data_IF_622595173342
#
_entry.id   IF_622595173342
#
_cell.length_a   1.000
_cell.length_b   1.000
_cell.length_c   1.000
_cell.angle_alpha   90.00
_cell.angle_beta   90.00
_cell.angle_gamma   90.00
#
_symmetry.space_group_name_H-M   'P 1'
#
loop_
_entity.id
_entity.type
_entity.pdbx_description
1 polymer ?
#
# COMPACT_ATOMS: atom_id res chain seq x y z
N UNK A 1 -23.67 2.05 -32.70
CA UNK A 1 -22.19 1.55 -32.85
C UNK A 1 -21.81 1.77 -31.40
N UNK A 2 -21.61 0.49 -31.05
CA UNK A 2 -20.73 0.60 -28.96
C UNK A 2 -19.47 0.49 -30.01
N UNK A 3 -18.82 1.90 -29.05
CA UNK A 3 -17.19 1.66 -29.05
C UNK A 3 -16.68 0.65 -27.82
N UNK A 4 -16.13 -0.30 -28.43
CA UNK A 4 -15.15 -1.12 -27.94
C UNK A 4 -13.98 -0.44 -27.50
N UNK A 5 -13.85 0.73 -26.21
CA UNK A 5 -13.26 1.12 -25.56
C UNK A 5 -12.79 0.57 -24.60
N UNK A 6 -12.39 -0.84 -24.25
CA UNK A 6 -11.99 -1.89 -23.53
C UNK A 6 -10.68 -1.40 -23.52
N UNK A 7 -9.81 -0.76 -22.45
CA UNK A 7 -9.03 -0.17 -22.11
C UNK A 7 -8.00 -1.29 -22.11
N UNK A 8 -6.94 -1.58 -23.36
CA UNK A 8 -6.36 -2.57 -23.89
C UNK A 8 -4.91 -2.61 -23.08
N UNK A 9 -4.69 -3.33 -21.88
CA UNK A 9 -3.49 -3.00 -21.21
C UNK A 9 -2.23 -3.41 -22.78
N UNK A 10 -1.35 -2.23 -22.92
CA UNK A 10 -0.48 -2.93 -24.02
C UNK A 10 0.73 -4.05 -23.08
N UNK A 11 0.64 -5.08 -23.57
CA UNK A 11 1.75 -6.06 -23.56
C UNK A 11 2.90 -5.89 -22.49
N UNK A 12 3.73 -4.75 -23.13
CA UNK A 12 4.84 -4.31 -22.28
C UNK A 12 4.57 -4.02 -20.80
N UNK A 13 3.78 -3.39 -20.39
CA UNK A 13 2.91 -2.63 -19.52
C UNK A 13 2.73 -3.87 -18.40
N UNK A 14 1.77 -4.77 -18.96
CA UNK A 14 1.07 -6.44 -18.46
C UNK A 14 2.45 -7.23 -17.57
N UNK A 15 3.35 -7.35 -18.72
CA UNK A 15 4.98 -7.78 -18.38
C UNK A 15 5.52 -6.83 -16.93
N UNK A 16 5.61 -5.51 -17.27
CA UNK A 16 6.52 -4.84 -16.33
C UNK A 16 6.06 -4.82 -15.20
N UNK A 17 3.82 -4.79 -15.06
CA UNK A 17 3.36 -4.83 -13.52
C UNK A 17 3.63 -6.69 -13.14
N UNK A 18 3.92 -7.97 -13.91
CA UNK A 18 4.01 -9.16 -13.38
C UNK A 18 5.50 -9.01 -12.75
N UNK A 19 6.27 -8.01 -13.18
CA UNK A 19 7.71 -8.19 -13.19
C UNK A 19 7.76 -7.59 -11.65
N UNK A 20 7.17 -6.15 -11.49
CA UNK A 20 6.85 -5.49 -10.53
C UNK A 20 6.37 -6.49 -8.90
N UNK A 21 5.62 -7.25 -9.08
CA UNK A 21 5.16 -7.99 -8.46
C UNK A 21 5.88 -9.37 -8.22
N UNK A 22 6.50 -9.99 -9.07
CA UNK A 22 7.58 -10.98 -9.10
C UNK A 22 9.03 -10.55 -7.86
N UNK A 23 9.21 -9.11 -8.66
CA UNK A 23 10.58 -8.42 -7.34
C UNK A 23 9.58 -8.00 -6.14
N UNK A 24 8.34 -7.59 -5.70
CA UNK A 24 7.15 -7.18 -4.69
C UNK A 24 7.44 -8.16 -3.41
N UNK A 25 6.93 -7.43 -2.54
CA UNK A 25 6.64 -7.96 -0.84
C UNK A 25 4.94 -8.99 -1.90
N UNK A 26 4.60 -10.21 -1.03
CA UNK A 26 3.85 -11.13 -1.55
C UNK A 26 2.86 -10.64 -0.85
N UNK A 27 2.49 -9.35 0.21
CA UNK A 27 1.86 -8.77 0.88
C UNK A 27 1.32 -7.97 -0.41
N UNK A 28 1.76 -7.75 -1.29
CA UNK A 28 1.03 -7.01 -2.68
C UNK A 28 0.18 -8.26 -3.93
N UNK A 29 0.70 -9.16 -3.62
CA UNK A 29 -0.56 -10.21 -4.28
C UNK A 29 -1.53 -10.52 -3.51
N UNK A 30 -1.22 -10.85 -2.37
CA UNK A 30 -2.51 -11.16 -1.41
C UNK A 30 -3.24 -10.25 -1.71
N UNK A 31 -2.94 -9.22 -1.38
CA UNK A 31 -3.96 -7.56 -1.38
C UNK A 31 -5.13 -7.63 -2.92
N UNK A 32 -4.02 -7.89 -4.00
CA UNK A 32 -4.58 -8.34 -4.94
C UNK A 32 -5.87 -9.35 -5.01
N UNK A 33 -5.05 -10.54 -4.46
CA UNK A 33 -6.15 -11.52 -4.87
C UNK A 33 -7.36 -11.97 -3.90
N UNK A 34 -6.94 -10.86 -2.45
CA UNK A 34 -8.55 -10.69 -1.65
C UNK A 34 -9.50 -9.37 -2.58
N UNK A 35 -8.61 -8.64 -2.69
CA UNK A 35 -9.93 -7.58 -3.78
C UNK A 35 -10.24 -8.66 -4.89
N UNK A 36 -9.71 -9.06 -5.62
CA UNK A 36 -10.37 -10.20 -6.90
C UNK A 36 -10.96 -11.13 -6.54
N UNK A 37 -11.13 -11.78 -5.31
CA UNK A 37 -11.99 -13.24 -5.31
C UNK A 37 -12.74 -12.44 -3.78
N UNK A 38 -13.09 -11.08 -3.89
CA UNK A 38 -14.35 -10.69 -3.25
C UNK A 38 -15.88 -10.69 -3.58
N UNK A 39 -16.70 -10.90 -2.96
CA UNK A 39 -18.09 -11.14 -3.46
C UNK A 39 -18.37 -9.65 -3.46
N UNK A 40 -18.04 -8.82 -3.39
CA UNK A 40 -18.27 -7.03 -3.85
C UNK A 40 -16.86 -6.93 -4.54
N UNK A 41 -17.63 -5.92 -5.42
CA UNK A 41 -16.03 -5.25 -6.14
C UNK A 41 -15.78 -4.15 -5.30
N UNK A 42 -15.74 -3.78 -4.09
CA UNK A 42 -15.04 -3.25 -3.38
C UNK A 42 -14.90 -4.04 -1.38
N UNK A 43 -13.63 -3.20 -1.27
CA UNK A 43 -13.10 -4.16 0.05
C UNK A 43 -13.11 -2.76 1.13
N UNK A 44 -12.92 -2.62 2.47
CA UNK A 44 -12.45 -1.35 3.11
C UNK A 44 -10.92 -2.37 3.60
N UNK A 45 -9.85 -1.51 3.86
CA UNK A 45 -9.10 -1.72 4.48
C UNK A 45 -8.90 -2.29 5.46
N UNK A 46 -9.82 -2.68 6.55
CA UNK A 46 -9.80 -3.52 7.73
C UNK A 46 -9.89 -5.22 6.95
N UNK A 47 -10.80 -5.14 5.90
CA UNK A 47 -11.32 -6.59 5.66
C UNK A 47 -10.07 -7.22 4.79
N UNK A 48 -9.68 -6.13 3.58
CA UNK A 48 -8.52 -6.69 2.96
C UNK A 48 -7.25 -7.15 3.71
N UNK A 49 -7.28 -6.74 4.92
CA UNK A 49 -5.85 -6.71 5.32
C UNK A 49 -5.84 -8.03 6.21
N UNK A 50 -7.19 -7.98 6.66
CA UNK A 50 -7.46 -9.64 7.84
C UNK A 50 -7.85 -10.73 6.02
N UNK A 51 -8.20 -10.61 4.84
CA UNK A 51 -8.04 -11.65 4.04
C UNK A 51 -6.30 -11.63 3.62
N UNK A 52 -5.73 -10.73 3.12
CA UNK A 52 -4.17 -10.72 2.46
C UNK A 52 -3.05 -11.09 3.73
N UNK A 53 -3.76 -10.99 4.75
CA UNK A 53 -2.93 -11.54 6.49
C UNK A 53 -1.37 -10.03 6.08
N UNK A 54 -2.29 -9.00 6.10
CA UNK A 54 -1.25 -7.95 6.12
C UNK A 54 -0.85 -7.40 7.45
N UNK A 55 0.21 -7.09 8.00
CA UNK A 55 0.35 -6.44 9.50
C UNK A 55 -0.19 -4.81 9.14
N UNK A 56 -1.07 -4.46 10.09
CA UNK A 56 -1.22 -2.81 10.44
C UNK A 56 -0.46 -1.80 9.74
N UNK A 57 0.71 -1.85 10.23
CA UNK A 57 2.20 -0.46 9.92
C UNK A 57 1.91 -0.78 8.44
N UNK A 58 1.81 -1.41 7.61
CA UNK A 58 2.31 -1.60 6.36
C UNK A 58 1.21 -1.68 5.10
N UNK A 59 0.14 -1.96 5.98
CA UNK A 59 -1.16 -1.90 5.09
C UNK A 59 -1.39 -0.66 3.82
N UNK A 60 -0.93 0.55 4.42
CA UNK A 60 -1.21 2.01 3.71
C UNK A 60 0.12 2.41 2.48
N UNK A 61 1.23 1.42 3.44
CA UNK A 61 2.26 1.88 2.26
C UNK A 61 1.64 1.09 0.88
N UNK A 62 1.29 -0.69 1.16
CA UNK A 62 1.50 -1.42 -0.17
C UNK A 62 0.19 -0.98 -1.02
N UNK A 63 -1.27 0.16 -0.68
CA UNK A 63 -2.47 -0.01 -1.18
C UNK A 63 -1.56 1.28 -2.07
N UNK A 64 -1.15 2.24 -1.13
CA UNK A 64 -0.33 3.47 -2.42
C UNK A 64 0.12 2.92 -2.84
N UNK A 65 1.16 2.31 -3.02
CA UNK A 65 2.40 1.68 -3.94
C UNK A 65 0.97 1.19 -5.25
N UNK A 66 0.23 -0.02 -4.64
CA UNK A 66 -0.87 -0.64 -6.29
C UNK A 66 -1.47 0.87 -6.77
N UNK A 67 -1.91 1.66 -5.99
CA UNK A 67 -2.58 2.61 -6.62
C UNK A 67 -1.57 3.90 -7.67
N UNK A 68 -0.66 3.65 -7.11
CA UNK A 68 0.74 4.33 -7.68
C UNK A 68 0.84 3.72 -9.30
N UNK A 69 1.04 2.59 -8.94
CA UNK A 69 0.73 0.96 -10.41
C UNK A 69 -0.04 1.37 -11.26
N UNK A 70 -1.28 2.33 -10.80
CA UNK A 70 -2.86 1.73 -10.93
C UNK A 70 -3.70 0.89 -11.34
N UNK A 71 -3.32 0.07 -10.41
CA UNK A 71 -4.10 -1.10 -10.36
C UNK A 71 -4.83 -1.82 -9.79
N UNK A 72 -5.21 -0.40 -8.42
CA UNK A 72 -5.51 -0.38 -7.43
C UNK A 72 -6.17 1.19 -7.13
N UNK A 73 -7.91 1.22 -6.61
CA UNK A 73 -7.93 2.86 -6.06
C UNK A 73 -8.79 2.97 -5.08
N UNK A 74 -8.74 4.23 -4.73
CA UNK A 74 -9.59 4.53 -3.56
C UNK A 74 -10.98 5.18 -4.13
N UNK A 75 -11.73 4.59 -3.53
CA UNK A 75 -13.12 4.86 -4.21
C UNK A 75 -13.93 6.24 -3.34
N UNK A 76 -13.06 6.53 -2.36
CA UNK A 76 -13.62 7.64 -2.02
C UNK A 76 -14.17 8.02 -0.51
N UNK A 77 -15.12 6.28 -0.96
CA UNK A 77 -15.91 6.33 0.20
C UNK A 77 -15.21 5.45 1.47
N UNK A 78 -15.89 5.80 2.61
CA UNK A 78 -15.56 5.13 3.91
C UNK A 78 -16.42 4.56 4.88
N UNK A 79 -16.46 3.28 5.45
CA UNK A 79 -17.00 2.40 6.15
C UNK A 79 -16.34 2.13 7.91
N UNK A 80 -17.63 2.00 7.89
CA UNK A 80 -17.19 1.33 9.64
C UNK A 80 -16.34 -0.03 9.73
N UNK A 81 -15.22 -0.39 10.22
CA UNK A 81 -15.47 -1.59 10.37
C UNK A 81 -15.86 -2.75 11.44
N UNK A 82 -16.02 -4.02 11.25
CA UNK A 82 -17.01 -4.42 12.01
C UNK A 82 -16.56 -4.64 13.72
N UNK A 83 -15.31 -3.70 13.93
CA UNK A 83 -15.12 -3.74 15.56
C UNK A 83 -15.27 -2.49 16.13
N UNK A 84 -16.03 -1.48 15.37
CA UNK A 84 -15.85 -0.16 15.36
C UNK A 84 -14.77 0.60 15.45
N UNK A 85 -14.74 1.95 15.47
CA UNK A 85 -13.80 2.93 15.53
C UNK A 85 -14.10 4.18 14.23
N UNK A 86 -12.82 4.41 13.85
CA UNK A 86 -12.73 5.36 12.79
C UNK A 86 -13.07 5.01 11.39
N UNK A 87 -13.77 5.31 10.30
CA UNK A 87 -14.28 4.88 9.58
C UNK A 87 -12.62 4.44 8.57
N UNK A 88 -12.61 3.16 7.65
CA UNK A 88 -11.74 2.86 6.93
C UNK A 88 -11.90 3.09 5.60
N UNK A 89 -11.13 3.10 4.56
CA UNK A 89 -10.66 3.51 3.44
C UNK A 89 -11.26 2.20 2.08
N UNK A 90 -12.21 2.96 1.84
CA UNK A 90 -12.52 1.73 0.77
C UNK A 90 -12.25 1.63 -0.55
N UNK A 91 -11.74 0.40 -0.79
CA UNK A 91 -10.39 0.21 -2.31
C UNK A 91 -11.20 -0.80 -3.02
N UNK A 92 -11.14 -0.61 -4.73
CA UNK A 92 -11.43 -2.10 -5.70
C UNK A 92 -10.19 -1.73 -6.22
N UNK A 93 -10.18 -2.66 -7.23
CA UNK A 93 -9.33 -2.72 -8.64
C UNK A 93 -9.68 -1.94 -9.46
N UNK A 94 -9.12 -1.19 -10.26
CA UNK A 94 -9.45 -0.34 -11.44
C UNK A 94 -9.33 -1.39 -12.67
N UNK A 95 -9.99 -0.47 -13.30
CA UNK A 95 -10.18 -0.72 -14.55
C UNK A 95 -8.74 -1.45 -15.46
N UNK A 96 -7.83 -1.44 -14.83
CA UNK A 96 -6.63 -1.86 -15.36
C UNK A 96 -5.83 -2.51 -14.75
N UNK A 97 -6.49 -3.01 -13.44
CA UNK A 97 -6.02 -4.04 -12.47
C UNK A 97 -6.91 -5.42 -12.83
N UNK A 98 -8.50 -5.00 -13.15
CA UNK A 98 -9.20 -5.82 -13.51
C UNK A 98 -8.39 -6.64 -14.82
N UNK A 99 -8.33 -5.81 -15.58
CA UNK A 99 -7.62 -6.29 -17.44
C UNK A 99 -6.75 -7.24 -16.70
N UNK A 100 -5.85 -6.44 -16.24
CA UNK A 100 -4.33 -7.29 -15.56
C UNK A 100 -4.04 -8.85 -14.93
N UNK A 101 -5.42 -8.69 -14.02
CA UNK A 101 -6.06 -10.06 -13.34
C UNK A 101 -6.16 -11.17 -14.43
N UNK A 102 -7.45 -10.80 -15.34
CA UNK A 102 -7.95 -11.69 -16.05
C UNK A 102 -6.80 -11.84 -17.34
N UNK A 103 -5.87 -11.36 -17.90
CA UNK A 103 -4.97 -11.66 -18.88
C UNK A 103 -4.04 -12.65 -18.37
N UNK A 104 -3.44 -12.35 -16.41
CA UNK A 104 -2.30 -13.35 -15.82
C UNK A 104 -3.02 -13.66 -15.06
N UNK A 105 -3.44 -14.70 -14.76
CA UNK A 105 -4.47 -15.33 -13.93
C UNK A 105 -3.27 -15.74 -12.95
N UNK A 106 -2.20 -16.66 -13.53
CA UNK A 106 -0.97 -17.06 -12.55
C UNK A 106 -0.05 -15.99 -11.89
N UNK A 107 -0.73 -14.30 -12.05
CA UNK A 107 0.34 -13.51 -11.27
C UNK A 107 -0.14 -13.46 -9.94
N UNK A 108 -1.28 -13.53 -9.39
CA UNK A 108 -1.51 -13.98 -8.00
C UNK A 108 -0.67 -15.11 -7.65
N UNK A 109 -0.57 -16.04 -8.06
CA UNK A 109 0.42 -17.15 -7.57
C UNK A 109 1.84 -16.90 -7.31
N UNK A 110 2.41 -17.59 -6.26
CA UNK A 110 4.27 -17.00 -6.08
C UNK A 110 4.55 -18.06 -7.00
N UNK A 111 6.03 -17.87 -7.84
CA UNK A 111 6.38 -18.09 -8.91
C UNK A 111 7.45 -19.26 -8.21
N UNK A 112 7.45 -20.78 -8.97
CA UNK A 112 8.23 -22.05 -8.15
C UNK A 112 9.52 -21.46 -8.08
N UNK A 113 10.19 -20.52 -9.16
CA UNK A 113 12.02 -20.35 -8.66
C UNK A 113 11.53 -19.06 -7.61
N UNK A 114 10.94 -19.42 -6.15
CA UNK A 114 10.37 -18.56 -5.47
C UNK A 114 11.62 -18.59 -4.09
N UNK A 115 12.35 -19.96 -3.82
CA UNK A 115 12.88 -20.17 -2.65
C UNK A 115 14.10 -19.46 -2.23
N UNK A 116 14.90 -19.12 -3.72
CA UNK A 116 15.69 -17.80 -3.42
C UNK A 116 14.78 -16.44 -3.26
N UNK A 117 13.74 -16.18 -4.14
CA UNK A 117 13.41 -14.77 -4.05
C UNK A 117 12.33 -14.49 -3.25
N UNK A 118 11.64 -15.20 -2.33
CA UNK A 118 11.18 -15.20 -0.86
C UNK A 118 11.79 -14.50 0.45
N UNK A 119 13.46 -15.92 -0.12
CA UNK A 119 14.37 -14.82 1.00
C UNK A 119 14.80 -14.03 0.86
N UNK A 120 15.04 -13.03 -0.30
CA UNK A 120 15.07 -12.01 -0.82
C UNK A 120 14.04 -11.10 -0.44
N UNK A 121 12.83 -11.19 -1.20
CA UNK A 121 11.73 -10.59 -0.53
C UNK A 121 11.08 -10.69 0.92
N UNK A 122 11.40 -11.42 1.82
CA UNK A 122 11.69 -11.62 3.23
C UNK A 122 12.56 -10.32 3.77
N UNK A 123 14.07 -10.51 3.86
CA UNK A 123 14.23 -9.58 3.77
C UNK A 123 14.23 -7.81 3.15
N UNK A 124 13.73 -7.92 1.92
CA UNK A 124 13.10 -6.60 1.24
C UNK A 124 11.96 -6.27 2.58
N UNK A 125 11.30 -6.97 2.35
CA UNK A 125 9.67 -6.75 3.15
C UNK A 125 10.51 -6.07 4.46
N UNK A 126 11.17 -7.06 5.46
CA UNK A 126 11.92 -6.54 6.11
C UNK A 126 12.58 -5.34 6.75
N UNK A 127 13.11 -4.69 5.24
CA UNK A 127 13.36 -3.07 4.56
C UNK A 127 12.30 -2.60 5.09
N UNK A 128 11.57 -2.79 4.22
CA UNK A 128 10.15 -1.44 3.67
C UNK A 128 9.71 -1.79 5.10
N UNK A 129 9.38 -2.78 6.44
CA UNK A 129 8.82 -2.86 7.73
C UNK A 129 9.64 -2.20 8.52
N UNK A 130 10.62 -2.12 8.55
CA UNK A 130 11.73 -1.01 9.33
C UNK A 130 11.99 0.08 8.42
N UNK A 131 11.92 0.31 7.25
CA UNK A 131 12.03 1.84 7.32
C UNK A 131 10.51 2.52 7.15
N UNK A 132 9.28 2.11 7.38
CA UNK A 132 8.16 2.45 8.02
C UNK A 132 7.89 2.76 9.00
N UNK A 133 8.05 1.98 10.03
CA UNK A 133 8.49 1.98 11.77
C UNK A 133 9.17 3.24 11.81
N UNK A 134 10.96 3.38 10.89
CA UNK A 134 11.77 4.41 11.63
C UNK A 134 10.79 6.09 10.43
N UNK A 135 10.21 5.74 9.77
CA UNK A 135 9.45 7.05 9.47
C UNK A 135 7.99 7.49 10.63
N UNK A 136 7.61 6.43 11.00
CA UNK A 136 6.55 6.41 11.81
C UNK A 136 7.45 7.00 12.94
N UNK A 137 8.34 6.73 13.84
CA UNK A 137 9.32 6.90 15.15
C UNK A 137 9.52 8.29 14.33
N UNK A 138 10.06 8.53 12.96
CA UNK A 138 10.45 10.29 13.08
C UNK A 138 9.38 11.12 13.60
N UNK A 139 7.98 11.22 12.34
CA UNK A 139 6.88 11.48 12.60
C UNK A 139 6.66 12.13 14.59
N UNK A 140 6.84 10.58 15.19
CA UNK A 140 6.36 10.51 16.40
C UNK A 140 7.16 11.36 17.36
N UNK A 141 8.30 11.24 16.95
CA UNK A 141 9.81 12.54 17.65
C UNK A 141 9.34 13.89 17.38
N UNK A 142 8.64 14.18 16.02
CA UNK A 142 8.51 15.71 15.66
C UNK A 142 7.52 16.04 16.40
N UNK A 143 5.98 15.36 16.19
CA UNK A 143 5.56 15.55 17.20
C UNK A 143 5.69 16.08 18.34
N UNK A 144 6.35 15.38 19.31
CA UNK A 144 6.99 15.69 20.67
C UNK A 144 7.29 16.45 21.04
N UNK A 145 8.17 17.25 19.98
CA UNK A 145 9.02 18.26 20.11
C UNK A 145 8.43 19.41 19.65
N UNK A 146 7.33 19.15 18.56
CA UNK A 146 6.46 20.85 18.56
C UNK A 146 5.87 21.01 20.10
N UNK A 147 5.03 19.41 20.47
CA UNK A 147 4.32 19.70 22.19
C UNK A 147 5.41 20.66 23.11
N UNK A 148 6.54 20.22 23.08
CA UNK A 148 7.94 20.70 23.66
C UNK A 148 7.76 22.43 23.69
N UNK A 149 8.24 22.35 22.40
CA UNK A 149 8.18 23.76 21.63
C UNK A 149 6.90 24.53 21.90
N UNK A 150 6.26 24.30 21.98
CA UNK A 150 4.88 25.19 22.01
C UNK A 150 4.84 25.28 23.78
N UNK A 151 5.54 24.81 24.73
CA UNK A 151 5.27 25.02 26.27
C UNK A 151 6.76 25.95 26.71
N UNK A 152 7.78 26.23 25.53
CA UNK A 152 8.69 26.65 25.99
C UNK A 152 9.30 27.86 25.35
N UNK A 153 10.10 28.84 25.74
CA UNK A 153 10.16 30.04 24.95
C UNK A 153 11.09 30.15 23.41
N UNK A 154 10.85 31.18 22.97
CA UNK A 154 11.09 31.52 21.44
C UNK A 154 12.30 30.83 21.05
N UNK A 155 13.38 31.03 21.90
CA UNK A 155 14.51 30.08 21.08
C UNK A 155 14.53 28.45 21.33
N UNK A 156 13.95 28.17 22.07
CA UNK A 156 12.93 26.43 21.93
C UNK A 156 12.66 25.94 20.73
N UNK A 157 11.40 27.00 20.57
CA UNK A 157 10.40 26.66 19.35
C UNK A 157 11.50 26.87 17.94
N UNK A 158 12.32 27.74 17.94
CA UNK A 158 13.61 27.97 16.69
C UNK A 158 13.95 26.98 16.47
N UNK A 159 14.95 26.01 17.30
CA UNK A 159 15.73 25.21 17.29
C UNK A 159 14.55 23.85 16.95
N UNK A 160 13.51 23.47 17.31
CA UNK A 160 12.69 22.59 17.19
C UNK A 160 12.18 22.92 15.40
N UNK A 161 11.81 24.33 15.39
CA UNK A 161 11.50 24.61 13.63
C UNK A 161 12.86 24.16 12.78
N UNK A 162 13.81 24.73 13.03
CA UNK A 162 15.22 23.82 12.13
C UNK A 162 15.54 22.38 12.48
N UNK A 163 14.91 21.54 13.33
CA UNK A 163 15.05 19.95 13.00
C UNK A 163 14.13 19.76 12.34
N UNK A 164 12.72 20.32 12.20
CA UNK A 164 11.12 19.90 11.55
C UNK A 164 11.59 20.29 9.79
N UNK A 165 12.21 21.44 9.82
CA UNK A 165 12.16 21.73 8.41
C UNK A 165 13.77 21.01 7.85
N UNK A 166 14.46 20.66 8.87
CA UNK A 166 16.07 19.62 8.01
C UNK A 166 15.64 17.88 7.96
N UNK A 167 14.71 17.66 8.62
CA UNK A 167 13.88 16.11 8.47
C UNK A 167 13.63 15.68 7.80
N UNK A 168 13.19 16.29 6.12
CA UNK A 168 12.29 15.98 5.00
C UNK A 168 11.58 15.14 5.35
N UNK A 169 10.28 16.29 5.91
CA UNK A 169 8.95 15.45 6.13
C UNK A 169 8.37 16.71 4.71
#
# INVERSE_FOLDING_TARGET
MSSDNSATLTTGHADEMEEKLNRGNEHRRNILGALATADSDTLNTSQIRERADVPSGSMNHYLETLTEWGIVEDTGQREYSRGGGRKARVWRLSEMGETFIEERPDALSTPKTAATAERVTALENRIEDLEAETRKRRKTIVEILKVIADAQDEHTQQQVTEIVTNADL
#
